data_IF_596560363960
#
_entry.id   IF_596560363960
#
_cell.length_a   1.000
_cell.length_b   1.000
_cell.length_c   1.000
_cell.angle_alpha   90.00
_cell.angle_beta   90.00
_cell.angle_gamma   90.00
#
_symmetry.space_group_name_H-M   'P 1'
#
loop_
_entity.id
_entity.type
_entity.pdbx_description
1 polymer ?
#
# COMPACT_ATOMS: atom_id res chain seq x y z
N UNK A 1 -16.89 15.82 -5.49
CA UNK A 1 -17.09 13.98 -5.13
C UNK A 1 -15.73 14.06 -4.54
N UNK A 2 -15.98 12.60 -2.90
CA UNK A 2 -15.09 12.25 -3.03
C UNK A 2 -14.36 11.33 -4.09
N UNK A 3 -13.10 11.42 -4.42
CA UNK A 3 -12.64 9.81 -5.12
C UNK A 3 -12.40 8.90 -4.03
N UNK A 4 -13.30 7.80 -4.06
CA UNK A 4 -12.86 6.48 -3.78
C UNK A 4 -11.95 5.79 -4.24
N UNK A 5 -10.64 5.49 -3.53
CA UNK A 5 -9.73 4.41 -3.41
C UNK A 5 -9.88 2.88 -3.42
N UNK A 6 -10.03 2.41 -4.25
CA UNK A 6 -9.79 1.06 -4.19
C UNK A 6 -8.59 0.54 -4.23
N UNK A 7 -8.02 0.01 -3.51
CA UNK A 7 -6.86 -1.17 -3.82
C UNK A 7 -7.28 -2.50 -3.24
N UNK A 8 -6.47 -3.79 -4.03
CA UNK A 8 -6.61 -5.00 -3.71
C UNK A 8 -5.37 -5.30 -3.23
N UNK A 9 -5.66 -6.20 -1.26
CA UNK A 9 -4.20 -5.90 -0.67
C UNK A 9 -4.38 -7.66 -0.33
N UNK A 10 -3.26 -7.91 -0.45
CA UNK A 10 -3.08 -9.47 -0.33
C UNK A 10 -1.53 -9.62 0.53
N UNK A 11 -1.96 -10.15 1.85
CA UNK A 11 -1.15 -10.20 3.06
C UNK A 11 -0.93 -12.13 3.19
N UNK A 12 0.44 -12.62 3.39
CA UNK A 12 0.65 -14.06 3.42
C UNK A 12 1.96 -14.66 4.21
N UNK A 13 1.84 -15.13 4.70
CA UNK A 13 3.01 -15.71 5.18
C UNK A 13 4.09 -16.35 4.07
N UNK A 14 5.18 -16.54 3.50
CA UNK A 14 5.75 -16.87 2.79
C UNK A 14 6.12 -18.87 3.26
N UNK A 15 6.43 -19.43 2.17
CA UNK A 15 6.93 -21.18 3.29
C UNK A 15 8.50 -20.81 4.22
N UNK A 16 7.93 -21.47 5.57
CA UNK A 16 9.57 -20.91 5.76
C UNK A 16 10.37 -21.98 4.95
N UNK A 17 11.67 -21.48 5.00
CA UNK A 17 12.80 -21.73 4.38
C UNK A 17 13.79 -22.55 5.07
N UNK A 18 13.78 -22.28 6.50
CA UNK A 18 14.81 -23.54 6.88
C UNK A 18 14.23 -24.29 8.35
N UNK A 19 14.13 -24.79 8.99
CA UNK A 19 13.06 -25.28 10.36
C UNK A 19 13.52 -24.30 11.74
N UNK A 20 13.07 -24.20 12.30
CA UNK A 20 12.84 -22.99 13.55
C UNK A 20 12.97 -21.39 12.92
N UNK A 21 13.39 -21.22 11.96
CA UNK A 21 12.95 -19.34 11.85
C UNK A 21 11.33 -19.33 11.00
N UNK A 22 10.50 -18.34 12.02
CA UNK A 22 9.49 -17.78 11.37
C UNK A 22 9.34 -17.22 10.07
N UNK A 23 7.85 -18.28 9.37
CA UNK A 23 7.64 -17.55 8.01
C UNK A 23 7.63 -16.03 8.05
N UNK A 24 8.73 -15.73 6.84
CA UNK A 24 8.75 -14.09 6.46
C UNK A 24 7.26 -13.70 6.19
N UNK A 25 6.80 -12.26 6.49
CA UNK A 25 5.53 -12.43 6.02
C UNK A 25 5.47 -11.19 4.54
N UNK A 26 4.41 -11.50 3.69
CA UNK A 26 4.60 -10.62 2.76
C UNK A 26 3.16 -10.18 2.16
N UNK A 27 3.60 -8.77 1.84
CA UNK A 27 2.46 -7.51 1.42
C UNK A 27 2.37 -7.19 0.10
N UNK A 28 1.35 -7.48 -0.73
CA UNK A 28 1.23 -7.09 -2.08
C UNK A 28 0.15 -6.09 -2.39
N UNK A 29 0.00 -4.85 -2.55
CA UNK A 29 -1.10 -3.85 -2.87
C UNK A 29 -0.58 -4.11 -4.24
N UNK A 30 -2.22 -3.91 -4.96
CA UNK A 30 -2.44 -3.45 -6.61
C UNK A 30 -3.42 -2.36 -6.40
N UNK A 31 -3.42 -1.52 -7.27
CA UNK A 31 -4.33 -0.28 -7.50
C UNK A 31 -5.04 -1.07 -8.93
N UNK A 32 -6.10 -1.93 -9.12
CA UNK A 32 -6.49 -2.33 -10.31
C UNK A 32 -6.67 -1.08 -11.67
N UNK A 33 -7.08 0.12 -11.07
CA UNK A 33 -7.50 0.79 -11.83
C UNK A 33 -5.96 1.78 -13.27
N UNK A 34 -4.93 1.58 -12.00
CA UNK A 34 -3.64 1.95 -12.73
C UNK A 34 -3.32 0.72 -13.16
N UNK A 35 -3.45 -0.04 -12.42
CA UNK A 35 -2.61 -1.51 -12.82
C UNK A 35 -0.63 -1.30 -12.11
N UNK A 36 -0.88 -0.09 -11.11
CA UNK A 36 0.36 -0.09 -10.39
C UNK A 36 0.03 -1.17 -9.06
N UNK A 37 1.42 -1.66 -8.87
CA UNK A 37 1.86 -2.85 -7.98
C UNK A 37 2.99 -2.26 -6.70
N UNK A 38 2.35 -2.84 -5.57
CA UNK A 38 3.77 -2.72 -4.47
C UNK A 38 4.01 -3.63 -3.65
N UNK A 39 5.23 -4.24 -3.48
CA UNK A 39 4.99 -5.20 -2.97
C UNK A 39 6.66 -5.00 -1.48
N UNK A 40 6.21 -5.71 -0.98
CA UNK A 40 7.04 -4.98 0.76
C UNK A 40 6.75 -6.88 1.34
N UNK A 41 8.08 -7.07 2.11
CA UNK A 41 7.97 -8.41 3.30
C UNK A 41 9.05 -8.58 3.78
N UNK A 42 8.97 -8.45 5.29
CA UNK A 42 10.50 -8.70 6.26
C UNK A 42 10.48 -9.70 6.78
N UNK A 43 11.42 -10.86 7.02
CA UNK A 43 11.80 -11.78 7.89
C UNK A 43 11.79 -11.43 9.19
N UNK A 44 11.95 -10.70 9.96
CA UNK A 44 11.57 -9.91 11.29
C UNK A 44 10.85 -9.85 11.11
N UNK A 45 9.69 -9.24 10.54
CA UNK A 45 8.39 -8.56 11.32
C UNK A 45 7.70 -9.04 11.63
N UNK A 46 7.17 -8.78 13.08
CA UNK A 46 6.06 -9.17 13.15
C UNK A 46 4.63 -8.60 12.57
N UNK A 47 3.37 -9.16 12.74
CA UNK A 47 2.27 -8.81 12.07
C UNK A 47 1.98 -7.57 12.66
N UNK A 48 2.19 -6.09 13.97
CA UNK A 48 2.39 -5.33 13.98
C UNK A 48 3.20 -4.27 12.95
N UNK A 49 4.42 -4.97 13.16
CA UNK A 49 5.51 -4.49 12.14
C UNK A 49 4.99 -4.01 10.73
N UNK A 50 3.86 -5.45 10.22
CA UNK A 50 3.51 -5.68 8.81
C UNK A 50 2.83 -4.44 8.23
N UNK A 51 1.54 -5.15 9.20
CA UNK A 51 0.83 -3.24 9.34
C UNK A 51 0.81 -2.32 9.03
N UNK A 52 1.63 -1.68 9.65
CA UNK A 52 1.97 -0.56 10.00
C UNK A 52 2.45 -0.28 8.67
N UNK A 53 3.81 -1.08 8.09
CA UNK A 53 4.13 -0.56 6.76
C UNK A 53 3.51 -0.47 5.33
N UNK A 54 1.93 -1.10 5.81
CA UNK A 54 1.18 -1.34 4.99
C UNK A 54 0.26 -0.17 4.84
N UNK A 55 -0.23 0.44 6.21
CA UNK A 55 -0.38 1.68 6.47
C UNK A 55 0.36 2.85 5.95
N UNK A 56 1.80 2.70 6.15
CA UNK A 56 2.37 4.04 5.72
C UNK A 56 2.48 3.78 4.02
N UNK A 57 2.45 2.28 3.62
CA UNK A 57 2.42 2.40 1.66
C UNK A 57 1.19 3.04 1.47
N UNK A 58 0.47 2.93 2.18
CA UNK A 58 -1.09 3.43 1.46
C UNK A 58 -1.48 5.29 1.89
N UNK A 59 -0.58 5.50 2.91
CA UNK A 59 -1.04 7.22 3.05
C UNK A 59 -0.05 7.38 1.98
N UNK A 60 1.41 6.71 1.60
CA UNK A 60 2.10 7.45 0.50
C UNK A 60 1.47 7.27 -0.76
N UNK A 61 0.65 6.41 -1.12
CA UNK A 61 0.25 6.17 -2.49
C UNK A 61 -0.88 7.30 -2.83
N UNK A 62 -1.55 7.53 -1.21
CA UNK A 62 -2.92 8.03 -1.86
C UNK A 62 -2.65 9.81 -1.69
N UNK A 63 -1.45 10.24 -1.15
CA UNK A 63 -1.34 11.68 -0.73
C UNK A 63 -1.10 12.31 -2.06
N UNK A 64 -0.07 11.71 -3.16
CA UNK A 64 -0.53 11.95 -4.58
C UNK A 64 -1.28 12.67 -5.13
N UNK A 65 -2.78 11.76 -5.03
CA UNK A 65 -4.09 11.92 -5.37
C UNK A 65 -4.48 13.05 -4.85
N UNK A 66 -4.66 13.31 -3.78
CA UNK A 66 -5.29 14.20 -3.65
C UNK A 66 -4.67 15.82 -3.20
N UNK A 67 -2.88 15.65 -3.96
CA UNK A 67 -2.31 16.83 -4.50
C UNK A 67 -2.84 17.27 -5.76
N UNK A 68 -3.33 16.10 -6.53
CA UNK A 68 -3.33 16.95 -7.63
C UNK A 68 -5.16 17.31 -8.03
N UNK A 69 -6.07 16.65 -6.72
CA UNK A 69 -7.30 17.16 -6.75
C UNK A 69 -7.56 18.78 -6.62
N UNK A 70 -6.19 18.86 -5.48
CA UNK A 70 -5.78 20.54 -5.06
C UNK A 70 -5.86 21.03 -6.01
N UNK A 71 -5.38 21.14 -7.13
CA UNK A 71 -4.64 21.56 -8.22
C UNK A 71 -6.08 21.98 -9.47
N UNK A 72 -6.65 20.78 -9.30
CA UNK A 72 -7.90 21.28 -10.27
C UNK A 72 -9.12 21.96 -10.36
N UNK A 73 -9.07 22.69 -8.73
CA UNK A 73 -9.76 23.37 -8.33
C UNK A 73 -9.51 24.93 -8.10
N UNK A 74 -8.62 25.64 -8.62
CA UNK A 74 -7.99 26.44 -8.88
C UNK A 74 -8.88 27.51 -9.98
N UNK A 75 -9.62 28.34 -9.41
CA UNK A 75 -10.43 29.34 -10.17
C UNK A 75 -9.92 30.20 -11.65
N UNK A 76 -10.57 29.60 -12.78
CA UNK A 76 -10.22 30.67 -13.82
C UNK A 76 -10.36 31.77 -14.15
N UNK A 77 -9.97 32.93 -13.30
CA UNK A 77 -9.70 34.04 -13.67
C UNK A 77 -9.94 34.72 -15.08
N UNK A 78 -10.82 35.13 -14.91
CA UNK A 78 -11.11 35.93 -16.27
C UNK A 78 -9.84 36.63 -17.21
#
# INVERSE_FOLDING_TARGET
MPTDFIFVIRIWQAPPAPPGEPAPWRVLVEDPRSGQRWGFGDPSADSGQVLRALFDCLQHIAEPARANETTAHAPSHQ
#
